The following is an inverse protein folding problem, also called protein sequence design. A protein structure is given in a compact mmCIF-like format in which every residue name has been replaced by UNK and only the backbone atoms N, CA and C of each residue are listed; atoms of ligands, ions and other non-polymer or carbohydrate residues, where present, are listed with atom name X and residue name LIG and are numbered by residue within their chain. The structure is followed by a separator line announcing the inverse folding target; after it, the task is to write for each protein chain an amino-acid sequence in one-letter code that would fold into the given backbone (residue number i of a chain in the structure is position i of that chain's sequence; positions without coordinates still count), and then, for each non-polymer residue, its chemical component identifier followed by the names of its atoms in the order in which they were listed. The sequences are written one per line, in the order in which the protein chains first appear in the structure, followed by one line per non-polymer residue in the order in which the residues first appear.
data_IF_147741191825
#
_entry.id   IF_147741191825
#
_cell.length_a   1.000
_cell.length_b   1.000
_cell.length_c   1.000
_cell.angle_alpha   90.00
_cell.angle_beta   90.00
_cell.angle_gamma   90.00
#
_symmetry.space_group_name_H-M   'P 1'
#
loop_
_entity.id
_entity.type
_entity.pdbx_description
1 polymer ?
#
# COMPACT_ATOMS: atom_id res chain seq x y z
N UNK A 1 23.85 -29.10 13.05
CA UNK A 1 24.68 -27.79 12.75
C UNK A 1 23.17 -26.91 12.13
N UNK A 2 22.86 -26.37 12.74
CA UNK A 2 21.44 -25.37 12.51
C UNK A 2 21.68 -24.71 11.67
N UNK A 3 20.87 -24.24 10.49
CA UNK A 3 20.91 -23.21 9.24
C UNK A 3 20.76 -22.54 9.98
N UNK A 4 21.60 -21.11 9.82
CA UNK A 4 21.41 -19.83 10.30
C UNK A 4 20.69 -18.63 9.74
N UNK A 5 20.85 -19.38 8.21
CA UNK A 5 19.58 -18.62 7.03
C UNK A 5 18.18 -19.49 6.86
N UNK A 6 17.85 -19.08 6.96
CA UNK A 6 16.53 -19.70 5.79
C UNK A 6 15.98 -18.66 4.89
N UNK A 7 15.42 -18.80 3.74
CA UNK A 7 14.68 -18.14 2.83
C UNK A 7 13.47 -19.07 2.25
N UNK A 8 12.60 -18.28 2.86
CA UNK A 8 10.74 -18.85 2.62
C UNK A 8 9.98 -17.65 1.79
N UNK A 9 8.94 -18.27 1.44
CA UNK A 9 7.56 -17.41 0.41
C UNK A 9 6.89 -17.14 1.64
N UNK A 10 6.42 -15.66 1.82
CA UNK A 10 5.93 -15.45 3.11
C UNK A 10 4.98 -14.44 2.36
N UNK A 11 3.48 -14.39 2.44
CA UNK A 11 2.59 -13.37 1.76
C UNK A 11 3.08 -12.11 1.87
N UNK A 12 2.78 -11.61 1.15
CA UNK A 12 3.17 -9.46 1.59
C UNK A 12 1.91 -9.03 2.71
N UNK A 13 0.52 -9.68 2.60
CA UNK A 13 -0.31 -9.25 3.02
C UNK A 13 0.07 -9.61 4.68
N UNK A 14 0.36 -11.09 5.14
CA UNK A 14 1.04 -11.66 6.21
C UNK A 14 1.78 -11.00 7.01
N UNK A 15 3.33 -10.17 5.97
CA UNK A 15 4.17 -9.30 7.07
C UNK A 15 3.66 -8.28 7.19
N UNK A 16 2.55 -7.54 6.59
CA UNK A 16 1.90 -6.19 6.79
C UNK A 16 1.18 -6.35 8.10
N UNK A 17 0.18 -7.40 8.45
CA UNK A 17 -0.24 -7.97 9.33
C UNK A 17 0.34 -8.23 10.51
N UNK A 18 1.60 -8.42 10.12
CA UNK A 18 2.24 -8.39 11.58
C UNK A 18 3.04 -7.42 11.53
N UNK A 19 2.94 -6.32 11.63
CA UNK A 19 3.88 -5.29 11.19
C UNK A 19 2.36 -4.72 12.08
N UNK A 20 1.17 -4.52 11.36
CA UNK A 20 0.54 -3.78 12.16
C UNK A 20 0.67 -4.31 13.52
N UNK A 21 0.56 -5.38 14.08
CA UNK A 21 0.07 -5.94 15.49
C UNK A 21 1.52 -5.96 15.84
N UNK A 22 2.86 -5.42 15.59
CA UNK A 22 3.32 -5.28 16.21
C UNK A 22 4.79 -6.13 16.43
N UNK A 23 4.30 -7.06 15.89
CA UNK A 23 5.41 -8.62 15.70
C UNK A 23 6.25 -8.74 14.72
N UNK A 24 6.45 -7.96 13.47
CA UNK A 24 7.56 -7.37 12.68
C UNK A 24 7.63 -5.45 13.50
N UNK A 25 8.75 -5.43 13.61
CA UNK A 25 9.26 -4.20 13.81
C UNK A 25 10.52 -3.71 13.31
N UNK A 26 11.03 -2.56 13.36
CA UNK A 26 12.45 -2.27 12.65
C UNK A 26 13.69 -2.12 14.04
N UNK A 27 15.14 -2.41 13.92
CA UNK A 27 15.76 -1.91 14.91
C UNK A 27 15.85 -0.29 14.86
N UNK A 28 16.30 0.24 16.44
CA UNK A 28 16.72 1.74 16.62
C UNK A 28 17.73 1.97 15.68
N UNK A 29 18.88 1.40 14.79
CA UNK A 29 19.62 2.04 14.10
C UNK A 29 19.10 2.25 12.95
N UNK A 30 17.95 1.84 12.47
CA UNK A 30 17.70 2.28 10.71
C UNK A 30 17.02 3.94 10.61
N UNK A 31 17.47 4.21 9.55
CA UNK A 31 17.15 5.58 9.04
C UNK A 31 15.58 5.69 9.42
N UNK A 32 14.84 7.06 9.60
CA UNK A 32 13.49 7.24 9.21
C UNK A 32 12.79 6.69 7.88
N UNK A 33 12.02 6.58 7.47
CA UNK A 33 10.75 6.58 6.55
C UNK A 33 11.11 7.64 5.48
N UNK A 34 11.69 7.22 4.17
CA UNK A 34 11.81 8.75 2.97
C UNK A 34 11.57 8.94 1.89
N UNK A 35 10.65 8.29 1.49
CA UNK A 35 10.27 7.77 0.18
C UNK A 35 9.47 8.66 -0.40
N UNK A 36 9.43 9.42 -1.85
CA UNK A 36 8.72 10.26 -2.20
C UNK A 36 7.37 9.16 -2.67
N UNK A 37 6.32 10.08 -3.44
CA UNK A 37 5.12 10.11 -4.01
C UNK A 37 5.36 8.91 -5.20
N UNK A 38 6.65 9.61 -6.13
CA UNK A 38 6.89 8.26 -7.53
C UNK A 38 7.43 7.38 -7.28
N UNK A 39 8.35 7.17 -6.04
CA UNK A 39 9.10 5.72 -5.49
C UNK A 39 7.77 4.60 -4.94
N UNK A 40 6.63 5.49 -4.04
CA UNK A 40 5.54 4.92 -4.04
C UNK A 40 4.68 4.17 -5.07
N UNK A 41 4.14 5.08 -5.79
CA UNK A 41 3.56 4.63 -6.85
C UNK A 41 4.47 4.01 -7.53
N UNK A 42 5.34 3.68 -8.24
CA UNK A 42 6.33 2.74 -8.57
C UNK A 42 6.74 1.25 -7.98
N UNK A 43 6.50 1.28 -6.90
CA UNK A 43 6.62 0.06 -5.95
C UNK A 43 5.05 -0.64 -6.07
N UNK A 44 4.02 0.19 -5.95
CA UNK A 44 2.57 -0.51 -6.08
C UNK A 44 2.39 -1.16 -7.60
N UNK A 45 2.67 -0.57 -8.38
CA UNK A 45 2.85 -0.60 -9.86
C UNK A 45 3.01 -2.27 -9.91
N UNK A 46 4.73 -2.32 -9.40
CA UNK A 46 5.92 -3.19 -9.74
C UNK A 46 4.69 -4.57 -8.76
N UNK A 47 4.21 -4.07 -7.72
CA UNK A 47 3.54 -5.01 -6.68
C UNK A 47 2.71 -5.82 -7.45
N UNK A 48 1.85 -5.12 -8.07
CA UNK A 48 0.51 -5.25 -8.92
C UNK A 48 0.75 -6.49 -10.18
N UNK A 49 1.80 -6.14 -10.98
CA UNK A 49 2.34 -7.13 -11.73
C UNK A 49 3.28 -8.49 -11.25
N UNK A 50 2.85 -8.71 -9.64
CA UNK A 50 3.95 -9.64 -9.27
C UNK A 50 5.60 -9.17 -9.73
N UNK A 51 5.84 -8.06 -9.62
CA UNK A 51 7.67 -7.66 -9.99
C UNK A 51 8.08 -8.46 -8.91
N UNK A 52 9.46 -8.72 -9.14
CA UNK A 52 10.54 -8.80 -8.14
C UNK A 52 10.88 -7.76 -7.34
N UNK A 53 10.33 -7.05 -6.09
CA UNK A 53 10.63 -5.78 -5.58
C UNK A 53 12.10 -5.77 -4.58
N UNK A 54 13.04 -7.26 -4.50
CA UNK A 54 13.93 -7.41 -3.90
C UNK A 54 13.39 -8.38 -2.97
N UNK A 55 14.29 -8.84 -1.78
CA UNK A 55 13.80 -9.61 -0.69
C UNK A 55 13.83 -8.76 0.36
N UNK A 56 13.18 -9.15 1.47
CA UNK A 56 13.40 -9.03 2.58
C UNK A 56 13.83 -9.29 3.76
N UNK A 57 14.98 -9.05 4.38
CA UNK A 57 15.58 -9.50 5.59
C UNK A 57 14.99 -9.36 7.18
N UNK A 58 14.86 -10.34 7.20
CA UNK A 58 14.46 -10.54 8.67
C UNK A 58 15.04 -11.07 10.13
N UNK A 59 15.40 -10.75 10.86
CA UNK A 59 16.25 -11.24 12.01
C UNK A 59 15.32 -11.71 13.40
N UNK A 60 15.26 -13.35 13.68
CA UNK A 60 14.00 -14.00 14.63
C UNK A 60 14.57 -13.08 15.73
N UNK A 61 13.72 -12.40 17.03
CA UNK A 61 13.95 -12.17 18.32
C UNK A 61 14.88 -13.61 19.38
N UNK A 62 15.33 -13.50 20.39
CA UNK A 62 15.65 -13.71 21.26
C UNK A 62 17.16 -14.91 21.19
N UNK A 63 17.92 -14.03 20.39
CA UNK A 63 19.31 -14.46 20.52
C UNK A 63 19.75 -13.19 21.70
N UNK A 64 20.55 -14.09 22.98
CA UNK A 64 21.27 -13.11 23.78
C UNK A 64 21.98 -12.18 23.59
N UNK A 65 23.06 -12.61 22.36
CA UNK A 65 24.02 -11.68 21.77
C UNK A 65 23.32 -10.45 20.66
N UNK A 66 22.35 -10.27 20.61
CA UNK A 66 21.53 -9.31 19.76
C UNK A 66 20.45 -8.34 20.44
N UNK A 67 21.46 -7.39 20.85
CA UNK A 67 20.36 -6.53 21.75
C UNK A 67 20.08 -5.13 20.89
N UNK A 68 19.40 -5.09 19.82
CA UNK A 68 18.45 -3.75 19.00
C UNK A 68 17.24 -3.59 19.92
N UNK A 69 17.29 -2.14 20.11
CA UNK A 69 15.97 -1.77 20.78
C UNK A 69 14.59 -1.89 19.32
N UNK A 70 13.65 -2.36 19.70
CA UNK A 70 12.45 -2.51 18.55
C UNK A 70 11.92 -0.98 18.87
N UNK A 71 11.62 -0.74 17.46
CA UNK A 71 10.69 0.30 17.24
C UNK A 71 9.83 0.19 16.12
N UNK A 72 8.33 0.51 16.00
CA UNK A 72 7.27 0.37 15.37
C UNK A 72 7.49 0.60 13.40
N UNK A 73 7.21 0.18 12.67
CA UNK A 73 7.27 1.01 11.07
C UNK A 73 6.19 2.15 11.81
N UNK A 74 7.02 3.07 11.16
CA UNK A 74 6.07 4.17 10.41
C UNK A 74 4.37 4.23 9.79
N UNK A 75 3.61 5.20 10.97
CA UNK A 75 2.40 4.71 10.49
C UNK A 75 1.97 3.86 11.08
N UNK A 76 2.59 3.12 12.09
CA UNK A 76 2.09 1.64 12.90
C UNK A 76 1.61 2.74 14.10
N UNK A 77 0.59 2.33 14.79
CA UNK A 77 -0.34 2.45 16.20
C UNK A 77 -0.67 1.47 16.90
N UNK A 78 0.41 1.43 17.94
CA UNK A 78 0.69 -0.02 18.85
C UNK A 78 0.08 0.63 20.48
N UNK A 79 -1.45 0.10 20.46
CA UNK A 79 -1.95 0.69 22.10
C UNK A 79 -1.21 0.27 23.02
N UNK A 80 -0.53 -0.47 23.03
CA UNK A 80 0.91 -0.59 24.09
C UNK A 80 1.93 -1.39 23.81
N UNK A 81 3.01 -1.30 24.39
CA UNK A 81 4.41 -1.86 23.82
C UNK A 81 4.13 -3.27 24.00
N UNK A 82 4.94 -3.76 22.45
CA UNK A 82 4.29 -5.05 21.92
C UNK A 82 5.86 -5.89 21.86
N UNK A 83 6.42 -6.64 22.04
CA UNK A 83 7.59 -7.59 22.07
C UNK A 83 7.60 -8.21 20.27
N UNK A 84 8.60 -7.50 19.72
CA UNK A 84 8.19 -8.16 18.69
C UNK A 84 9.22 -9.74 18.19
N UNK A 85 8.65 -10.48 17.37
CA UNK A 85 9.11 -12.13 16.71
C UNK A 85 9.86 -11.44 16.30
N UNK A 86 10.13 -10.62 14.99
CA UNK A 86 10.91 -10.47 13.91
C UNK A 86 11.33 -8.70 13.94
N UNK A 87 12.71 -8.56 13.78
CA UNK A 87 13.25 -7.03 13.14
C UNK A 87 13.41 -7.12 12.07
N UNK A 88 12.84 -6.00 11.10
CA UNK A 88 13.29 -6.22 9.59
C UNK A 88 15.24 -5.76 9.73
N UNK A 89 15.45 -6.30 8.87
CA UNK A 89 16.82 -5.79 9.03
C UNK A 89 17.27 -5.23 7.61
N UNK A 90 16.58 -5.64 6.54
CA UNK A 90 16.59 -4.97 5.24
C UNK A 90 15.61 -4.65 4.29
N UNK A 91 15.20 -3.69 3.57
CA UNK A 91 13.53 -3.61 2.98
C UNK A 91 12.48 -2.74 3.76
N UNK A 92 13.34 -1.89 4.53
CA UNK A 92 12.42 -1.27 5.57
C UNK A 92 11.63 0.01 4.89
N UNK A 93 12.05 0.36 3.33
CA UNK A 93 11.66 1.67 2.76
C UNK A 93 10.07 1.35 2.45
N UNK A 94 10.47 -0.27 1.42
CA UNK A 94 9.79 -1.16 0.52
C UNK A 94 8.38 -1.45 1.47
N UNK A 95 8.52 -1.90 2.86
CA UNK A 95 7.97 -2.60 3.52
C UNK A 95 6.85 -1.18 4.47
N UNK A 96 7.64 -0.20 4.59
CA UNK A 96 6.92 1.14 5.25
C UNK A 96 5.83 1.75 4.39
N UNK A 97 6.47 1.75 3.12
CA UNK A 97 5.44 1.98 1.91
C UNK A 97 4.25 1.27 1.50
N UNK A 98 4.33 0.28 1.91
CA UNK A 98 3.81 -0.79 1.47
C UNK A 98 2.36 -0.86 2.42
N UNK A 99 3.01 -0.73 3.67
CA UNK A 99 2.05 -0.64 5.17
C UNK A 99 1.12 0.27 4.79
N UNK A 100 1.97 1.61 4.68
CA UNK A 100 1.38 2.86 4.73
C UNK A 100 0.16 3.21 3.52
N UNK A 101 0.49 2.42 2.16
CA UNK A 101 -0.21 2.94 1.13
C UNK A 101 -1.43 1.57 1.25
N UNK A 102 -1.20 0.69 1.54
CA UNK A 102 -2.03 -0.79 1.51
C UNK A 102 -2.69 -1.30 3.07
N UNK A 103 -2.45 -0.64 4.29
CA UNK A 103 -2.66 -1.36 5.47
C UNK A 103 -3.15 -0.33 6.37
N UNK A 104 -2.65 1.37 6.82
CA UNK A 104 -2.71 2.15 7.59
C UNK A 104 -3.89 2.80 7.79
N UNK A 105 -4.64 2.96 6.55
CA UNK A 105 -6.35 3.34 6.37
C UNK A 105 -6.14 4.58 6.68
N UNK A 106 -5.05 5.59 6.36
CA UNK A 106 -5.20 6.70 6.41
C UNK A 106 -3.87 7.19 5.03
N UNK A 107 -4.09 8.95 4.81
CA UNK A 107 -3.40 9.22 3.42
C UNK A 107 -2.11 9.38 3.92
N UNK A 108 -1.12 9.03 3.20
CA UNK A 108 0.36 8.93 3.28
C UNK A 108 0.93 10.38 3.61
N UNK A 109 1.81 10.18 4.13
CA UNK A 109 2.68 11.61 4.42
C UNK A 109 3.75 11.29 3.90
N UNK A 110 3.46 12.29 2.95
CA UNK A 110 5.35 11.88 2.01
C UNK A 110 5.61 13.10 1.28
N UNK A 111 6.54 13.26 0.54
CA UNK A 111 7.52 14.51 -0.26
C UNK A 111 7.28 14.40 -1.89
N UNK A 112 7.20 15.58 -2.73
CA UNK A 112 7.38 15.44 -3.98
C UNK A 112 8.99 15.38 -4.51
N UNK A 113 8.79 15.11 -5.61
CA UNK A 113 10.10 15.48 -6.27
C UNK A 113 11.00 16.73 -5.98
N UNK A 114 10.62 17.58 -5.35
CA UNK A 114 11.33 18.77 -4.82
C UNK A 114 11.43 18.89 -3.22
N UNK A 115 10.72 18.08 -2.29
CA UNK A 115 10.89 17.52 -1.06
C UNK A 115 9.37 18.48 -0.63
N UNK A 116 8.52 18.81 -0.98
CA UNK A 116 7.91 19.70 -0.54
C UNK A 116 6.69 18.32 -0.30
N UNK A 117 6.30 18.74 1.23
CA UNK A 117 5.48 17.92 1.80
C UNK A 117 4.07 17.50 1.44
N UNK A 118 3.13 16.63 0.80
CA UNK A 118 2.46 15.89 0.50
C UNK A 118 1.61 15.10 0.70
N UNK A 119 -0.01 15.17 1.58
CA UNK A 119 -0.41 13.61 1.45
C UNK A 119 -1.30 13.11 0.59
N UNK A 120 -0.94 12.10 0.16
CA UNK A 120 -1.63 11.17 -0.72
C UNK A 120 -2.53 10.04 -0.13
N UNK A 121 -3.48 9.68 -1.34
CA UNK A 121 -3.93 8.48 -1.15
C UNK A 121 -3.86 7.67 -2.87
N UNK A 122 -3.40 6.49 -2.72
CA UNK A 122 -3.23 5.68 -4.32
C UNK A 122 -4.66 4.98 -4.74
N UNK A 123 -4.68 4.99 -5.76
CA UNK A 123 -5.50 4.07 -6.68
C UNK A 123 -5.59 3.51 -7.36
N UNK A 124 -5.87 2.06 -7.88
CA UNK A 124 -5.72 1.56 -9.46
C UNK A 124 -6.99 2.28 -10.23
N UNK A 125 -6.53 2.63 -11.49
CA UNK A 125 -7.61 3.24 -12.05
C UNK A 125 -8.06 2.08 -12.95
N UNK A 126 -9.11 1.45 -13.13
CA UNK A 126 -9.49 -0.22 -13.34
C UNK A 126 -9.27 -0.05 -15.05
N UNK A 127 -9.83 1.13 -15.97
CA UNK A 127 -9.39 0.80 -17.22
C UNK A 127 -8.24 0.29 -17.43
N UNK A 128 -7.29 1.48 -16.98
CA UNK A 128 -6.46 1.34 -17.34
C UNK A 128 -5.45 0.12 -17.06
N UNK A 129 -5.62 -0.80 -15.66
CA UNK A 129 -5.22 -1.54 -15.23
C UNK A 129 -5.52 -2.78 -16.29
N UNK A 130 -6.93 -2.90 -16.47
CA UNK A 130 -7.32 -3.89 -17.61
C UNK A 130 -6.79 -3.75 -19.53
N UNK A 131 -6.57 -2.63 -19.59
CA UNK A 131 -5.44 -2.29 -21.05
C UNK A 131 -4.32 -2.95 -21.24
N UNK A 132 -4.55 -4.34 -21.78
CA UNK A 132 -3.20 -4.38 -22.24
C UNK A 132 -2.27 -3.54 -22.62
N UNK A 133 -2.36 -2.59 -23.51
CA UNK A 133 -1.68 -1.44 -23.95
C UNK A 133 -0.69 -0.60 -23.28
N UNK A 134 -1.45 -0.26 -21.89
CA UNK A 134 -0.85 0.25 -20.71
C UNK A 134 0.15 -0.24 -20.00
N UNK A 135 0.55 0.35 -18.96
CA UNK A 135 1.82 0.02 -18.31
C UNK A 135 1.19 0.22 -17.13
N UNK A 136 1.12 -0.88 -16.20
CA UNK A 136 0.61 -0.83 -15.05
C UNK A 136 1.39 0.75 -14.10
N UNK A 137 2.02 1.00 -14.41
CA UNK A 137 2.49 2.40 -13.76
C UNK A 137 1.38 3.48 -14.26
N UNK A 138 0.98 3.50 -15.26
CA UNK A 138 -0.04 4.52 -15.34
C UNK A 138 -1.50 3.81 -14.99
N UNK A 139 -1.91 3.05 -14.52
CA UNK A 139 -2.97 2.56 -13.60
C UNK A 139 -2.79 2.94 -12.23
N UNK A 140 -1.47 3.53 -12.12
CA UNK A 140 -1.39 3.65 -10.46
C UNK A 140 -1.50 5.36 -9.81
N UNK A 141 -2.97 5.56 -10.11
CA UNK A 141 -2.85 6.84 -9.52
C UNK A 141 -2.58 7.62 -7.91
N UNK A 142 -2.04 8.24 -7.78
CA UNK A 142 -1.98 8.80 -6.56
C UNK A 142 -2.45 10.32 -6.45
N UNK A 143 -3.56 10.45 -5.45
CA UNK A 143 -4.11 11.46 -5.39
C UNK A 143 -4.48 12.33 -4.23
N UNK A 144 -4.22 13.44 -4.37
CA UNK A 144 -4.63 14.55 -3.02
C UNK A 144 -5.23 13.72 -2.18
N UNK A 145 -4.97 14.51 -0.37
CA UNK A 145 -6.28 13.16 0.16
C UNK A 145 -7.74 13.73 0.60
N UNK A 146 -8.04 14.98 -0.27
CA UNK A 146 -9.18 15.32 -0.55
C UNK A 146 -9.54 14.88 -1.91
N UNK A 147 -9.26 13.80 -2.23
CA UNK A 147 -9.76 13.41 -3.21
C UNK A 147 -9.85 13.72 -4.58
N UNK A 148 -9.15 15.27 -4.82
CA UNK A 148 -9.40 16.28 -6.14
C UNK A 148 -7.98 16.55 -7.01
N UNK A 149 -8.00 15.65 -7.99
CA UNK A 149 -7.04 15.75 -8.78
C UNK A 149 -7.15 17.62 -9.41
N UNK A 150 -6.45 18.14 -9.54
CA UNK A 150 -6.69 19.84 -10.06
C UNK A 150 -5.77 20.00 -11.20
N UNK A 151 -5.98 20.90 -12.12
CA UNK A 151 -5.28 21.47 -13.12
C UNK A 151 -4.15 22.52 -12.18
N UNK A 152 -3.18 23.20 -13.17
CA UNK A 152 -2.52 24.08 -13.28
C UNK A 152 -3.23 25.57 -13.00
N UNK A 153 -4.48 25.16 -13.17
CA UNK A 153 -5.07 26.92 -13.13
C UNK A 153 -6.55 26.34 -12.08
N UNK A 154 -6.63 25.31 -11.16
CA UNK A 154 -7.46 24.72 -9.77
C UNK A 154 -8.50 24.87 -10.61
N UNK A 155 -8.84 23.76 -12.07
CA UNK A 155 -10.42 23.13 -12.72
C UNK A 155 -10.12 21.88 -11.75
N UNK A 156 -11.10 21.45 -11.51
CA UNK A 156 -10.89 19.96 -10.91
C UNK A 156 -11.26 19.22 -12.13
N UNK A 157 -10.06 18.07 -12.43
CA UNK A 157 -9.80 17.42 -13.99
C UNK A 157 -10.90 15.87 -13.10
N UNK A 158 -10.53 15.46 -11.67
CA UNK A 158 -10.74 14.21 -11.36
C UNK A 158 -11.10 14.41 -9.91
N UNK A 159 -12.63 14.01 -9.34
CA UNK A 159 -12.98 13.87 -7.96
C UNK A 159 -13.27 12.57 -7.33
N UNK A 160 -12.65 11.88 -6.67
CA UNK A 160 -12.91 10.67 -6.11
C UNK A 160 -12.85 11.10 -4.54
N UNK A 161 -13.85 12.48 -3.98
CA UNK A 161 -13.82 12.80 -2.80
C UNK A 161 -14.94 11.89 -2.01
N UNK A 162 -15.51 11.02 -2.27
CA UNK A 162 -16.33 10.19 -2.02
C UNK A 162 -16.47 8.91 -2.17
N UNK A 163 -17.46 7.39 -2.15
CA UNK A 163 -17.18 6.19 -2.48
C UNK A 163 -18.01 5.94 -3.96
N UNK A 164 -19.20 7.22 -4.14
CA UNK A 164 -20.03 7.58 -5.34
C UNK A 164 -19.16 7.66 -6.78
N UNK A 165 -18.33 8.81 -6.03
CA UNK A 165 -17.26 9.21 -7.61
C UNK A 165 -16.02 8.28 -7.81
N UNK A 166 -15.68 7.40 -6.71
CA UNK A 166 -14.68 6.50 -6.69
C UNK A 166 -15.26 5.10 -7.89
N UNK A 167 -16.46 4.89 -7.65
CA UNK A 167 -17.21 4.19 -8.29
C UNK A 167 -17.53 5.05 -9.66
N UNK A 168 -17.99 5.85 -9.70
CA UNK A 168 -18.49 6.14 -10.81
C UNK A 168 -17.15 6.58 -12.13
N UNK A 169 -15.70 6.83 -11.78
CA UNK A 169 -14.39 7.18 -12.12
C UNK A 169 -14.22 5.71 -12.29
N UNK A 170 -14.29 4.60 -11.69
CA UNK A 170 -13.84 3.31 -11.68
C UNK A 170 -12.52 3.34 -11.08
N UNK A 171 -12.19 4.13 -9.95
CA UNK A 171 -11.26 4.17 -9.33
C UNK A 171 -11.25 3.36 -7.61
N UNK A 172 -10.61 2.24 -8.20
CA UNK A 172 -10.53 1.28 -6.79
C UNK A 172 -9.34 2.03 -5.81
N UNK A 173 -9.90 2.29 -4.44
CA UNK A 173 -8.87 2.19 -3.65
C UNK A 173 -8.02 1.31 -3.02
N UNK A 174 -6.92 1.54 -3.26
CA UNK A 174 -5.35 0.87 -2.98
C UNK A 174 -5.40 0.51 -1.36
N UNK A 175 -5.82 1.57 -0.21
CA UNK A 175 -5.84 1.41 0.75
C UNK A 175 -6.46 0.68 1.70
N UNK A 176 -7.93 -0.46 0.53
CA UNK A 176 -8.31 -1.38 1.38
C UNK A 176 -8.39 -2.73 0.97
N UNK A 177 -7.82 -2.60 -0.26
CA UNK A 177 -7.45 -4.48 -1.01
C UNK A 177 -7.48 -5.49 -0.09
N UNK A 178 -6.60 -5.05 1.35
CA UNK A 178 -6.15 -6.10 2.25
C UNK A 178 -7.41 -6.14 3.30
N UNK A 179 -8.42 -5.31 3.31
CA UNK A 179 -10.25 -5.86 3.74
C UNK A 179 -10.79 -6.46 3.02
N UNK A 180 -11.03 -7.44 3.63
CA UNK A 180 -11.35 -8.57 2.24
C UNK A 180 -13.40 -7.87 2.44
N UNK A 181 -13.51 -7.52 3.75
CA UNK A 181 -15.19 -7.19 3.67
C UNK A 181 -15.11 -6.07 2.94
N UNK A 182 -14.25 -4.59 2.97
CA UNK A 182 -14.22 -3.81 2.51
C UNK A 182 -13.96 -3.51 0.72
N UNK A 183 -13.15 -4.62 0.38
CA UNK A 183 -12.95 -4.67 -0.87
C UNK A 183 -14.14 -5.26 -1.86
N UNK A 184 -14.46 -6.37 -1.13
CA UNK A 184 -16.37 -7.08 -1.28
C UNK A 184 -17.34 -5.76 -1.22
N UNK A 185 -17.56 -5.00 -0.29
CA UNK A 185 -18.20 -3.80 -0.12
C UNK A 185 -18.27 -3.00 -1.51
N UNK A 186 -17.03 -2.36 -1.88
CA UNK A 186 -16.71 -1.57 -2.87
C UNK A 186 -17.35 -2.45 -4.37
N UNK A 187 -16.48 -3.48 -4.46
CA UNK A 187 -16.78 -4.12 -5.49
C UNK A 187 -18.33 -4.36 -5.90
N UNK A 188 -19.13 -4.90 -4.92
CA UNK A 188 -20.76 -5.13 -4.98
C UNK A 188 -21.40 -3.99 -5.26
N UNK A 189 -21.17 -2.66 -4.57
CA UNK A 189 -21.57 -1.57 -5.10
C UNK A 189 -20.79 -1.06 -6.44
N UNK A 190 -20.03 -1.39 -7.15
CA UNK A 190 -19.26 -1.07 -8.71
C UNK A 190 -19.77 -2.16 -9.33
N UNK A 191 -19.84 -3.01 -9.14
CA UNK A 191 -21.07 -3.76 -10.19
C UNK A 191 -22.48 -3.89 -10.10
N UNK A 192 -23.16 -2.63 -9.15
CA UNK A 192 -24.25 -2.98 -9.02
C UNK A 192 -25.21 -3.84 -8.41
N UNK A 193 -26.40 -3.75 -8.02
CA UNK A 193 -27.36 -4.77 -7.25
C UNK A 193 -28.53 -4.84 -8.36
N UNK A 194 -28.72 -4.79 -9.50
CA UNK A 194 -29.15 -4.72 -10.81
C UNK A 194 -29.35 -5.61 -11.65
N UNK A 195 -29.78 -5.89 -12.32
CA UNK A 195 -29.89 -6.45 -14.16
C UNK A 195 -30.12 -4.86 -15.08
N UNK A 196 -29.05 -4.47 -15.65
CA UNK A 196 -29.04 -3.49 -16.26
C UNK A 196 -27.91 -2.41 -16.17
N UNK A 197 -27.83 -1.83 -14.96
CA UNK A 197 -26.77 -0.78 -15.03
C UNK A 197 -25.00 -0.35 -15.01
N UNK A 198 -25.13 -2.26 -15.16
CA UNK A 198 -23.67 -3.09 -15.09
C UNK A 198 -23.35 -3.77 -15.78
N UNK A 199 -23.85 -4.38 -16.85
CA UNK A 199 -23.16 -5.06 -18.10
C UNK A 199 -21.81 -4.81 -18.56
N UNK A 200 -21.71 -3.82 -18.96
CA UNK A 200 -20.39 -3.28 -19.13
C UNK A 200 -19.35 -3.04 -18.45
N UNK A 201 -19.72 -2.93 -16.89
CA UNK A 201 -18.82 -3.51 -16.23
C UNK A 201 -18.21 -4.44 -15.96
N UNK A 202 -19.40 -5.48 -16.11
CA UNK A 202 -19.39 -6.96 -16.24
C UNK A 202 -18.57 -7.67 -16.65
N UNK A 203 -18.63 -7.19 -18.09
CA UNK A 203 -17.87 -7.64 -19.06
C UNK A 203 -16.77 -7.44 -19.52
N UNK A 204 -16.13 -6.30 -18.61
CA UNK A 204 -14.90 -5.97 -18.22
C UNK A 204 -13.90 -7.15 -17.94
N UNK A 205 -14.72 -8.01 -16.71
CA UNK A 205 -14.32 -9.14 -15.93
C UNK A 205 -14.03 -10.04 -16.22
N UNK A 206 -14.66 -10.32 -17.78
CA UNK A 206 -14.76 -12.09 -17.99
C UNK A 206 -14.47 -12.18 -19.32
#
# INVERSE_FOLDING_TARGET
MEKKFTSDEVPLSQLLSEARIGKLQLPDFQRGWVWDDEHISSLLASVSVSYPIGAVMTLQRGNPDVKFRPRPLEGVDLARDVEPELLLMDGQQRMTSLYLALASGRPVETVDAKNKPLKRNYYADINAFLDPALDHEDAIVSVPADGLIRSFHNEIKLDISDRAKEIQNEMFPLGIVLDQAETMNWFLQYLGEGPGEDQERREKWT
#
